data_IF_514932967563
#
_entry.id   IF_514932967563
#
_cell.length_a   1.000
_cell.length_b   1.000
_cell.length_c   1.000
_cell.angle_alpha   90.00
_cell.angle_beta   90.00
_cell.angle_gamma   90.00
#
_symmetry.space_group_name_H-M   'P 1'
#
loop_
_entity.id
_entity.type
_entity.pdbx_description
1 polymer ?
#
# COMPACT_ATOMS: atom_id res chain seq x y z
N UNK A 1 14.52 21.77 0.89
CA UNK A 1 12.98 21.67 0.41
C UNK A 1 11.93 21.28 1.77
N UNK A 2 11.31 22.34 2.06
CA UNK A 2 10.31 22.41 3.56
C UNK A 2 9.63 21.09 2.98
N UNK A 3 9.26 19.97 3.92
CA UNK A 3 8.07 19.22 3.57
C UNK A 3 6.94 20.01 3.78
N UNK A 4 5.95 19.84 2.95
CA UNK A 4 4.70 20.61 2.79
C UNK A 4 3.83 19.97 4.34
N UNK A 5 3.49 20.87 5.39
CA UNK A 5 2.68 20.80 6.32
C UNK A 5 1.44 19.54 5.78
N UNK A 6 1.26 18.48 5.91
CA UNK A 6 0.84 17.20 5.86
C UNK A 6 -0.35 17.86 6.92
N UNK A 7 -1.90 18.34 6.30
CA UNK A 7 -2.66 18.21 7.10
C UNK A 7 -2.86 17.48 7.90
N UNK A 8 -2.89 17.67 9.00
CA UNK A 8 -2.74 16.50 10.28
C UNK A 8 -4.22 15.30 10.46
N UNK A 9 -4.02 14.51 9.37
CA UNK A 9 -4.77 13.32 9.54
C UNK A 9 -4.75 12.64 10.74
N UNK A 10 -5.77 12.89 11.85
CA UNK A 10 -6.01 12.73 12.88
C UNK A 10 -5.52 10.50 12.63
N UNK A 11 -4.28 10.12 13.19
CA UNK A 11 -4.58 9.05 13.73
C UNK A 11 -4.83 8.51 14.79
N UNK A 12 -5.89 7.56 14.98
CA UNK A 12 -5.87 7.50 16.51
C UNK A 12 -4.71 6.94 17.35
N UNK A 13 -3.61 5.96 16.56
CA UNK A 13 -2.56 5.45 17.15
C UNK A 13 -1.36 6.10 15.96
N UNK A 14 0.33 5.46 16.48
CA UNK A 14 0.87 5.44 15.56
C UNK A 14 0.60 4.31 14.72
N UNK A 15 0.19 3.23 15.40
CA UNK A 15 0.27 1.47 14.23
C UNK A 15 -0.64 2.09 12.90
N UNK A 16 -1.69 2.85 12.97
CA UNK A 16 -2.77 3.37 11.79
C UNK A 16 -1.66 4.02 11.26
N UNK A 17 -0.72 5.21 11.49
CA UNK A 17 -0.09 5.85 10.36
C UNK A 17 1.17 4.90 9.99
N UNK A 18 1.43 4.12 10.95
CA UNK A 18 2.81 3.04 10.23
C UNK A 18 2.30 2.13 9.12
N UNK A 19 0.83 1.77 9.34
CA UNK A 19 0.12 1.15 8.77
C UNK A 19 -0.14 1.41 6.97
N UNK A 20 -0.51 2.73 7.21
CA UNK A 20 -0.37 3.75 5.70
C UNK A 20 0.71 3.63 5.15
N UNK A 21 1.50 3.38 5.57
CA UNK A 21 3.25 3.78 4.91
C UNK A 21 3.79 2.12 4.73
N UNK A 22 3.02 0.80 4.69
CA UNK A 22 3.26 -0.57 4.55
C UNK A 22 1.77 -0.60 3.54
N UNK A 23 2.97 -1.49 1.92
CA UNK A 23 2.06 -1.94 1.13
C UNK A 23 0.40 -2.73 1.57
N UNK A 24 -0.52 -2.86 0.39
CA UNK A 24 -1.69 -2.98 0.70
C UNK A 24 -2.03 -4.09 1.02
N UNK A 25 -1.06 -4.92 0.77
CA UNK A 25 -1.13 -6.99 0.27
C UNK A 25 0.17 -7.03 0.71
N UNK A 26 0.48 -8.36 1.31
CA UNK A 26 1.76 -8.85 2.19
C UNK A 26 1.50 -10.35 2.34
N UNK A 27 2.95 -10.66 1.48
CA UNK A 27 2.83 -11.81 1.65
C UNK A 27 2.31 -12.57 0.31
N UNK A 28 1.92 -11.61 -0.76
CA UNK A 28 1.41 -12.11 -1.90
C UNK A 28 2.37 -13.18 -2.68
N UNK A 29 1.79 -14.43 -3.16
CA UNK A 29 2.61 -15.24 -3.63
C UNK A 29 3.05 -14.94 -5.09
N UNK A 30 3.99 -15.11 -5.96
CA UNK A 30 4.67 -14.55 -7.49
C UNK A 30 3.44 -15.21 -8.05
N UNK A 31 2.66 -16.25 -8.36
CA UNK A 31 1.41 -16.47 -8.95
C UNK A 31 0.39 -15.17 -8.65
N UNK A 32 0.00 -15.18 -7.44
CA UNK A 32 -0.96 -13.98 -7.42
C UNK A 32 -0.69 -12.80 -8.25
N UNK A 33 0.67 -12.12 -7.77
CA UNK A 33 1.06 -10.92 -8.49
C UNK A 33 1.52 -10.99 -9.72
N UNK A 34 1.82 -12.16 -10.32
CA UNK A 34 1.86 -12.02 -12.03
C UNK A 34 0.13 -12.40 -12.25
N UNK A 35 -0.94 -12.78 -11.82
CA UNK A 35 -2.17 -12.79 -12.43
C UNK A 35 -2.32 -11.45 -12.17
N UNK A 36 -2.56 -10.61 -11.35
CA UNK A 36 -3.22 -9.44 -11.20
C UNK A 36 -2.25 -8.40 -12.07
N UNK A 37 -1.09 -8.86 -12.33
CA UNK A 37 0.04 -7.87 -13.15
C UNK A 37 -0.84 -8.08 -14.95
N UNK A 38 -1.33 -8.94 -14.91
CA UNK A 38 -1.61 -9.89 -16.46
C UNK A 38 -3.27 -8.68 -16.64
N UNK A 39 -3.94 -8.97 -15.09
CA UNK A 39 -5.06 -8.06 -15.54
C UNK A 39 -5.26 -6.55 -15.43
N UNK A 40 -4.13 -5.90 -15.89
CA UNK A 40 -3.74 -4.56 -15.92
C UNK A 40 -4.34 -3.90 -14.61
N UNK A 41 -5.42 -3.08 -15.05
CA UNK A 41 -6.33 -2.36 -14.18
C UNK A 41 -7.43 -2.91 -13.76
N UNK A 42 -7.84 -3.62 -14.48
CA UNK A 42 -9.11 -4.75 -13.81
C UNK A 42 -10.19 -3.47 -14.97
N UNK A 43 -11.03 -4.79 -15.76
CA UNK A 43 -11.74 -4.44 -16.70
C UNK A 43 -12.88 -3.57 -16.24
N UNK A 44 -13.52 -2.35 -16.09
CA UNK A 44 -14.57 -1.68 -15.81
C UNK A 44 -14.56 -0.76 -14.31
N UNK A 45 -13.51 -1.50 -13.26
CA UNK A 45 -12.93 -1.07 -12.25
C UNK A 45 -12.47 0.58 -11.87
N UNK A 46 -11.89 1.14 -12.75
CA UNK A 46 -11.50 2.05 -13.40
C UNK A 46 -12.10 2.97 -14.37
N UNK A 47 -12.45 4.21 -14.57
CA UNK A 47 -12.18 4.78 -16.13
C UNK A 47 -11.22 5.01 -16.50
N UNK A 48 -11.33 5.17 -17.89
CA UNK A 48 -9.62 5.58 -18.63
C UNK A 48 -9.11 6.55 -17.88
N UNK A 49 -9.50 7.44 -17.76
CA UNK A 49 -8.92 8.81 -16.99
C UNK A 49 -8.31 9.16 -15.58
N UNK A 50 -8.86 7.74 -14.59
CA UNK A 50 -8.12 7.41 -13.44
C UNK A 50 -7.25 6.31 -13.82
N UNK A 51 -7.22 5.40 -14.89
CA UNK A 51 -5.80 4.52 -15.21
C UNK A 51 -4.69 5.02 -15.41
N UNK A 52 -5.16 6.34 -16.75
CA UNK A 52 -4.03 7.42 -17.31
C UNK A 52 -3.34 8.09 -15.98
N UNK A 53 -4.31 8.77 -14.76
CA UNK A 53 -3.69 9.47 -13.75
C UNK A 53 -2.60 8.11 -13.29
N UNK A 54 -3.36 6.83 -12.40
CA UNK A 54 -2.26 5.98 -11.61
C UNK A 54 -0.86 6.18 -12.50
N UNK A 55 -1.43 5.96 -13.92
CA UNK A 55 0.23 5.90 -14.68
C UNK A 55 1.10 6.84 -14.79
N UNK A 56 0.49 7.77 -15.17
CA UNK A 56 1.16 9.00 -14.91
C UNK A 56 1.53 9.43 -13.39
N UNK A 57 1.27 8.81 -12.60
CA UNK A 57 2.20 8.58 -10.79
C UNK A 57 3.04 7.43 -11.19
N UNK A 58 3.37 6.49 -11.66
CA UNK A 58 4.37 5.43 -12.25
C UNK A 58 3.92 4.13 -11.59
N UNK A 59 1.83 4.10 -11.26
CA UNK A 59 1.57 2.74 -11.23
C UNK A 59 1.16 2.52 -12.40
N UNK A 60 2.00 0.63 -12.42
CA UNK A 60 1.80 0.15 -13.75
C UNK A 60 0.27 -0.44 -13.84
N UNK A 61 -0.05 -1.32 -13.12
CA UNK A 61 -1.06 -2.41 -12.98
C UNK A 61 -1.66 -2.51 -11.11
N UNK A 62 -2.54 -3.45 -11.13
CA UNK A 62 -3.22 -4.04 -9.95
C UNK A 62 -1.71 -4.90 -9.06
N UNK A 63 -1.01 -5.02 -9.68
CA UNK A 63 0.59 -5.90 -9.09
C UNK A 63 0.69 -4.47 -8.61
N UNK A 64 0.91 -4.26 -9.15
CA UNK A 64 1.99 -2.70 -8.40
C UNK A 64 1.00 -2.12 -7.34
N UNK A 65 0.24 -2.30 -7.60
CA UNK A 65 -0.90 -1.14 -6.32
C UNK A 65 -0.96 -2.43 -5.44
N UNK A 66 -1.60 -3.31 -5.25
CA UNK A 66 -0.82 -4.59 -4.29
C UNK A 66 -0.02 -4.15 -3.38
N UNK A 67 1.74 -3.65 -4.04
CA UNK A 67 2.48 -3.81 -3.56
C UNK A 67 2.99 -2.62 -2.56
N UNK A 68 2.16 -1.34 -3.33
CA UNK A 68 2.28 0.09 -2.99
C UNK A 68 1.48 0.42 -1.70
N UNK A 69 2.05 1.56 -0.95
CA UNK A 69 1.61 1.95 0.55
C UNK A 69 -0.08 2.27 0.24
N UNK A 70 -1.14 2.42 1.16
CA UNK A 70 -1.90 3.17 1.22
C UNK A 70 -1.81 4.79 0.87
N UNK A 71 -0.91 5.57 1.00
CA UNK A 71 -0.08 6.68 1.38
C UNK A 71 0.23 7.40 0.16
N UNK A 72 0.99 6.24 -0.42
CA UNK A 72 1.54 6.45 -1.91
C UNK A 72 0.17 6.66 -3.10
N UNK A 73 -0.73 5.81 -3.03
CA UNK A 73 -1.46 5.69 -3.92
C UNK A 73 -2.68 6.38 -3.59
N UNK A 74 -2.94 7.23 -2.24
CA UNK A 74 -3.82 8.45 -1.93
C UNK A 74 -3.12 9.77 -2.27
N UNK A 75 -1.83 9.93 -2.84
CA UNK A 75 -1.37 11.17 -3.10
C UNK A 75 -1.63 11.24 -4.85
N UNK A 76 -2.10 10.18 -5.50
CA UNK A 76 -2.34 10.30 -6.83
C UNK A 76 -3.79 11.17 -6.93
N UNK A 77 -4.22 12.89 -7.14
CA UNK A 77 -5.45 13.33 -7.54
C UNK A 77 -6.33 12.73 -8.10
N UNK A 78 -7.31 12.41 -7.10
CA UNK A 78 -8.50 11.70 -6.82
C UNK A 78 -8.41 10.01 -6.67
N UNK A 79 -7.45 9.70 -5.63
CA UNK A 79 -7.34 8.54 -4.91
C UNK A 79 -7.08 9.09 -3.54
N UNK A 80 -8.34 9.19 -2.63
CA UNK A 80 -8.83 9.79 -1.62
C UNK A 80 -8.81 7.85 -0.84
N UNK A 81 -8.73 8.42 0.92
CA UNK A 81 -8.63 6.82 1.52
C UNK A 81 -10.29 5.68 1.11
N UNK A 82 -11.41 6.74 0.38
CA UNK A 82 -12.20 5.59 0.41
C UNK A 82 -11.79 5.20 -0.92
N UNK A 83 -11.05 5.65 -1.72
CA UNK A 83 -11.27 5.25 -2.96
C UNK A 83 -9.96 3.71 -2.91
N UNK A 84 -8.94 4.34 -1.98
CA UNK A 84 -7.84 3.29 -2.07
C UNK A 84 -8.47 1.94 -0.93
N UNK A 85 -9.32 2.19 -0.36
CA UNK A 85 -9.88 1.24 0.51
C UNK A 85 -10.86 0.07 -0.78
N UNK A 86 -11.53 1.12 -2.10
CA UNK A 86 -12.37 0.45 -3.13
C UNK A 86 -11.29 -0.57 -4.13
N UNK A 87 -9.70 -0.72 -4.28
CA UNK A 87 -8.81 -0.52 -4.64
C UNK A 87 -8.40 -2.04 -4.02
N UNK A 88 -8.27 -1.50 -2.63
CA UNK A 88 -7.93 -2.86 -1.68
C UNK A 88 -9.17 -4.02 -1.72
N UNK A 89 -10.70 -3.93 -1.65
CA UNK A 89 -11.35 -4.77 -1.89
C UNK A 89 -11.35 -5.08 -3.17
N UNK A 90 -11.20 -4.43 -4.40
CA UNK A 90 -11.81 -5.37 -5.94
C UNK A 90 -10.14 -5.87 -6.00
N UNK A 91 -8.67 -5.57 -5.61
CA UNK A 91 -7.85 -6.86 -5.68
C UNK A 91 -8.33 -7.82 -4.35
N UNK A 92 -8.69 -8.34 -3.45
CA UNK A 92 -8.48 -9.01 -2.47
C UNK A 92 -9.89 -9.81 -2.97
N UNK A 93 -11.00 -9.13 -4.24
CA UNK A 93 -12.05 -10.00 -4.70
C UNK A 93 -11.80 -10.94 -5.75
N UNK A 94 -11.01 -10.25 -6.66
CA UNK A 94 -9.94 -10.87 -7.52
C UNK A 94 -9.16 -12.01 -7.23
N UNK A 95 -8.22 -11.87 -6.50
CA UNK A 95 -7.45 -12.62 -5.20
C UNK A 95 -8.57 -13.98 -5.04
N UNK A 96 -9.43 -13.75 -3.99
CA UNK A 96 -10.69 -14.56 -3.70
C UNK A 96 -11.23 -15.43 -4.64
N UNK A 97 -11.44 -15.07 -6.04
CA UNK A 97 -11.58 -15.82 -7.25
C UNK A 97 -11.18 -16.89 -7.50
N UNK A 98 -9.83 -17.02 -7.23
CA UNK A 98 -9.03 -18.11 -7.37
C UNK A 98 -8.60 -18.38 -6.04
N UNK A 99 -8.22 -17.77 -5.52
CA UNK A 99 -8.19 -18.91 -4.04
C UNK A 99 -9.24 -18.11 -2.82
N UNK A 100 -10.04 -18.97 -2.51
CA UNK A 100 -11.25 -18.30 -1.43
C UNK A 100 -10.62 -18.10 -0.62
N UNK A 101 -9.32 -19.30 0.10
CA UNK A 101 -8.60 -18.84 1.53
C UNK A 101 -7.82 -17.11 1.43
N UNK A 102 -7.51 -16.56 0.25
CA UNK A 102 -6.91 -15.39 0.54
C UNK A 102 -8.05 -14.54 1.33
N UNK A 103 -9.28 -14.44 1.42
CA UNK A 103 -9.96 -13.65 2.04
C UNK A 103 -9.54 -13.59 3.69
N UNK A 104 -9.36 -14.89 4.16
CA UNK A 104 -9.21 -15.08 5.61
C UNK A 104 -7.56 -14.27 5.70
N UNK A 105 -6.72 -14.61 4.59
CA UNK A 105 -5.33 -14.64 4.79
C UNK A 105 -5.00 -12.82 4.54
N UNK A 106 -5.77 -12.33 3.38
CA UNK A 106 -5.15 -11.28 3.36
C UNK A 106 -6.38 -10.19 3.88
N UNK A 107 -7.49 -10.14 4.11
CA UNK A 107 -8.77 -9.15 4.74
C UNK A 107 -7.72 -8.17 5.66
N UNK A 108 -8.29 -7.20 5.71
CA UNK A 108 -7.94 -5.54 6.62
C UNK A 108 -7.53 -5.95 7.74
N UNK A 109 -8.44 -7.06 8.28
CA UNK A 109 -8.33 -7.49 9.91
C UNK A 109 -7.55 -8.34 10.30
N UNK A 110 -7.57 -9.18 9.31
CA UNK A 110 -6.48 -10.46 9.44
C UNK A 110 -4.56 -9.61 9.33
N UNK A 111 -4.97 -8.44 8.22
CA UNK A 111 -3.63 -7.91 8.04
C UNK A 111 -2.90 -7.40 9.19
N UNK A 112 -3.73 -6.27 9.82
CA UNK A 112 -3.50 -5.87 10.72
C UNK A 112 -3.64 -6.35 11.82
N UNK A 113 -4.11 -7.51 12.41
CA UNK A 113 -3.60 -8.63 13.47
C UNK A 113 -2.54 -9.02 13.33
N UNK A 114 -1.57 -9.40 12.28
CA UNK A 114 -0.55 -10.22 12.13
C UNK A 114 0.55 -9.20 12.08
N UNK A 115 0.36 -8.03 11.61
CA UNK A 115 1.44 -6.69 11.91
C UNK A 115 1.31 -6.21 13.53
N UNK A 116 0.27 -6.22 14.01
CA UNK A 116 0.26 -5.84 15.76
C UNK A 116 0.93 -7.33 16.01
N UNK A 117 0.57 -8.54 15.91
CA UNK A 117 1.14 -9.58 16.97
C UNK A 117 2.54 -9.55 16.75
N UNK A 118 3.53 -8.77 15.49
CA UNK A 118 4.56 -8.98 15.12
C UNK A 118 5.17 -7.94 15.93
N UNK A 119 4.48 -6.82 16.35
CA UNK A 119 4.74 -5.76 17.41
C UNK A 119 5.19 -6.11 18.89
N UNK A 120 3.95 -7.06 19.05
CA UNK A 120 3.64 -7.41 20.63
C UNK A 120 4.99 -8.70 20.83
N UNK A 121 5.29 -9.26 19.42
CA UNK A 121 6.32 -10.32 20.08
C UNK A 121 7.80 -9.59 19.96
N UNK A 122 7.85 -8.24 19.71
CA UNK A 122 9.23 -7.63 19.58
C UNK A 122 9.15 -6.43 20.75
N UNK A 123 10.48 -6.53 21.56
CA UNK A 123 10.79 -5.68 22.49
C UNK A 123 11.64 -4.53 21.64
N UNK A 124 11.33 -3.46 21.98
CA UNK A 124 11.63 -1.84 21.54
C UNK A 124 13.08 -1.80 21.48
N UNK A 125 13.95 -2.30 22.05
CA UNK A 125 15.66 -2.56 22.19
C UNK A 125 15.96 -2.83 21.04
N UNK A 126 15.12 -3.83 19.91
CA UNK A 126 15.52 -4.35 18.56
C UNK A 126 15.09 -3.40 17.72
N UNK A 127 14.19 -2.19 17.97
CA UNK A 127 14.20 -1.54 17.10
C UNK A 127 15.74 -0.36 17.02
N UNK A 128 16.07 0.29 15.69
CA UNK A 128 17.14 1.03 15.53
C UNK A 128 16.22 2.28 16.18
N UNK A 129 16.29 2.66 17.33
CA UNK A 129 15.47 3.95 17.98
C UNK A 129 16.75 4.20 18.93
N UNK A 130 17.35 5.42 19.19
CA UNK A 130 18.34 5.71 20.25
C UNK A 130 17.58 5.16 21.78
N UNK A 131 18.38 5.50 22.88
CA UNK A 131 18.13 4.64 24.06
C UNK A 131 17.62 5.84 24.55
N UNK A 132 18.27 6.96 24.59
CA UNK A 132 17.83 8.09 25.43
C UNK A 132 16.16 8.45 25.03
N UNK A 133 15.97 8.17 23.83
CA UNK A 133 14.68 8.44 23.02
C UNK A 133 13.49 7.86 23.32
N UNK A 134 13.93 5.95 23.52
CA UNK A 134 12.73 5.11 24.24
C UNK A 134 12.95 5.48 25.87
N UNK A 135 13.85 5.72 26.43
CA UNK A 135 13.27 5.95 27.82
C UNK A 135 12.80 7.67 28.01
N UNK A 136 13.24 8.48 27.04
CA UNK A 136 12.29 9.74 27.41
C UNK A 136 10.75 9.34 27.35
N UNK A 137 10.10 8.34 26.13
CA UNK A 137 8.85 8.19 25.87
C UNK A 137 8.51 7.78 26.45
N UNK A 138 9.24 6.75 27.60
CA UNK A 138 8.41 6.09 28.79
C UNK A 138 8.48 4.05 28.57
N UNK A 139 8.77 4.20 27.48
CA UNK A 139 8.77 2.50 26.99
C UNK A 139 10.03 1.73 26.76
N UNK A 140 11.18 2.16 27.88
CA UNK A 140 12.14 0.88 28.48
C UNK A 140 11.45 -0.04 28.87
N UNK A 141 12.10 -1.23 28.44
CA UNK A 141 11.26 -2.61 28.58
C UNK A 141 10.43 -3.34 27.98
N UNK A 142 9.49 -2.28 27.29
CA UNK A 142 7.90 -2.37 26.78
C UNK A 142 8.25 -3.01 25.38
N UNK A 143 7.14 -3.55 24.73
CA UNK A 143 6.68 -4.18 23.31
C UNK A 143 6.79 -3.26 22.35
N UNK A 144 7.34 -3.39 20.84
CA UNK A 144 6.80 -2.14 19.99
C UNK A 144 5.28 -2.09 19.69
N UNK A 145 4.41 -2.94 20.38
CA UNK A 145 3.26 -2.72 20.40
C UNK A 145 2.36 -1.61 21.57
N UNK A 146 3.33 -1.77 22.76
CA UNK A 146 2.98 -0.59 23.26
C UNK A 146 2.89 0.58 22.92
N UNK A 147 4.38 0.76 22.42
CA UNK A 147 4.97 2.17 21.39
C UNK A 147 3.77 2.16 20.34
N UNK A 148 3.57 1.48 19.67
CA UNK A 148 2.53 1.66 18.36
C UNK A 148 1.00 1.88 18.43
N UNK A 149 0.73 1.44 20.12
CA UNK A 149 -0.88 2.07 20.53
C UNK A 149 -0.97 3.48 21.04
N UNK A 150 -0.13 4.22 21.14
CA UNK A 150 -0.19 5.62 21.56
C UNK A 150 -0.47 6.56 20.29
N UNK A 151 -1.27 7.51 20.86
CA UNK A 151 -1.51 8.11 19.63
C UNK A 151 -0.24 9.77 19.25
N UNK A 152 -0.20 10.33 18.31
CA UNK A 152 0.73 11.02 18.02
C UNK A 152 0.44 12.32 19.26
N UNK A 153 -1.04 12.38 19.33
CA UNK A 153 -1.36 13.70 20.11
C UNK A 153 -0.78 13.52 21.25
N UNK A 154 -1.11 12.08 21.51
CA UNK A 154 -0.24 11.94 23.34
C UNK A 154 1.23 12.19 23.28
N UNK A 155 1.70 11.50 22.68
CA UNK A 155 3.50 12.16 22.64
C UNK A 155 3.74 13.42 22.32
N UNK A 156 2.90 14.06 22.12
CA UNK A 156 3.52 15.66 21.87
C UNK A 156 2.81 16.07 22.94
N UNK A 157 1.75 15.77 23.47
CA UNK A 157 1.38 16.22 24.26
C UNK A 157 2.01 16.52 25.73
N UNK A 158 3.17 15.51 26.00
CA UNK A 158 3.90 15.44 26.73
C UNK A 158 5.03 16.72 26.69
N UNK A 159 5.41 16.94 25.66
CA UNK A 159 6.47 18.17 25.51
C UNK A 159 7.86 17.11 25.37
N UNK A 160 7.85 16.01 25.46
CA UNK A 160 9.24 15.34 26.05
C UNK A 160 10.01 15.11 24.30
N UNK A 161 8.69 14.86 23.71
CA UNK A 161 9.12 14.79 22.11
C UNK A 161 8.85 15.43 20.78
N UNK A 162 9.87 15.92 20.02
CA UNK A 162 9.17 16.70 19.08
C UNK A 162 8.67 16.14 18.02
N UNK A 163 8.05 16.38 17.00
CA UNK A 163 7.46 16.27 15.63
C UNK A 163 7.97 15.19 14.39
N UNK A 164 9.84 15.64 14.70
CA UNK A 164 10.35 15.02 13.90
C UNK A 164 11.20 13.96 14.48
N UNK A 165 11.27 13.77 15.89
CA UNK A 165 11.26 12.28 16.40
C UNK A 165 10.21 11.71 16.29
N UNK A 166 8.90 12.21 16.57
CA UNK A 166 7.70 10.88 16.17
C UNK A 166 7.80 10.19 14.97
N UNK A 167 7.97 11.37 14.15
CA UNK A 167 8.06 10.61 12.51
C UNK A 167 9.00 10.19 12.53
N UNK A 168 10.51 10.02 13.16
CA UNK A 168 11.12 9.14 13.16
C UNK A 168 11.09 7.39 13.68
N UNK A 169 10.42 7.96 14.91
CA UNK A 169 9.96 6.76 15.18
C UNK A 169 8.28 5.95 14.31
N UNK A 170 7.47 6.12 13.60
CA UNK A 170 6.70 5.90 12.99
C UNK A 170 8.01 5.43 11.70
N UNK A 171 8.61 6.16 10.66
CA UNK A 171 9.77 5.41 9.90
C UNK A 171 10.26 4.18 10.50
N UNK A 172 10.85 4.25 11.65
CA UNK A 172 11.45 2.99 12.20
C UNK A 172 10.94 1.66 12.52
N UNK A 173 9.66 2.23 12.64
CA UNK A 173 8.74 0.91 12.41
C UNK A 173 8.08 0.41 11.55
N UNK A 174 7.97 0.96 10.80
CA UNK A 174 7.48 1.36 9.10
C UNK A 174 8.38 0.52 8.69
N UNK A 175 10.02 0.45 8.71
CA UNK A 175 11.14 0.03 8.32
C UNK A 175 11.00 -1.26 8.60
N UNK A 176 10.94 -1.55 9.98
CA UNK A 176 10.73 -2.81 10.92
C UNK A 176 9.96 -3.63 10.46
N UNK A 177 8.34 -3.23 9.94
CA UNK A 177 7.70 -4.47 9.32
C UNK A 177 7.75 -4.72 8.01
N UNK A 178 8.59 -3.36 7.53
CA UNK A 178 8.95 -4.11 6.24
C UNK A 178 9.76 -4.82 5.55
N UNK A 179 11.22 -5.13 7.03
CA UNK A 179 12.33 -5.86 6.90
C UNK A 179 11.95 -7.09 7.21
N UNK A 180 10.83 -7.27 8.46
CA UNK A 180 10.63 -8.71 8.51
C UNK A 180 10.05 -9.41 7.72
N UNK A 181 9.06 -8.90 6.36
CA UNK A 181 8.75 -9.55 5.61
C UNK A 181 9.39 -10.24 4.43
N UNK A 182 10.78 -9.46 4.43
CA UNK A 182 12.20 -10.04 3.79
C UNK A 182 13.03 -11.00 4.06
N UNK A 183 13.00 -11.36 5.80
CA UNK A 183 13.68 -12.22 6.51
C UNK A 183 12.86 -13.55 6.40
N UNK A 184 11.24 -13.73 6.57
CA UNK A 184 10.25 -14.89 6.52
C UNK A 184 10.56 -15.40 4.78
N UNK A 185 11.73 -15.13 4.41
CA UNK A 185 11.95 -15.80 3.43
C UNK A 185 12.93 -16.67 3.69
N UNK A 186 12.94 -17.95 3.91
CA UNK A 186 13.96 -19.23 4.17
C UNK A 186 15.44 -19.27 3.04
N UNK A 187 16.49 -19.04 3.62
CA UNK A 187 17.74 -19.03 2.37
C UNK A 187 17.93 -19.63 1.15
N UNK A 188 18.11 -19.21 0.15
CA UNK A 188 18.41 -19.98 -1.16
C UNK A 188 18.14 -19.81 -2.07
N UNK A 189 18.29 -18.74 -2.70
CA UNK A 189 19.36 -18.26 -3.97
C UNK A 189 20.32 -17.55 -3.93
N UNK A 190 21.48 -17.89 -4.97
CA UNK A 190 22.48 -17.67 -5.38
C UNK A 190 22.75 -16.61 -6.00
N UNK A 191 23.99 -16.11 -5.71
CA UNK A 191 23.96 -14.84 -6.24
C UNK A 191 24.32 -14.70 -7.97
N UNK A 192 23.64 -14.13 -8.72
CA UNK A 192 23.92 -13.45 -9.72
C UNK A 192 23.77 -12.16 -10.27
N UNK A 193 24.57 -11.82 -11.16
CA UNK A 193 24.84 -10.54 -10.89
C UNK A 193 24.03 -10.60 -12.85
N UNK A 194 24.04 -8.80 -12.89
CA UNK A 194 22.91 -7.97 -14.08
C UNK A 194 22.91 -8.74 -15.67
N UNK A 195 21.89 -8.26 -16.62
CA UNK A 195 21.71 -7.72 -17.49
C UNK A 195 21.27 -6.66 -17.39
N UNK A 196 21.29 -5.37 -17.11
CA UNK A 196 20.37 -4.16 -16.96
C UNK A 196 19.67 -4.28 -18.29
N UNK A 197 20.35 -4.01 -19.17
CA UNK A 197 19.53 -3.61 -20.74
C UNK A 197 19.01 -5.23 -21.69
N UNK A 198 18.83 -6.14 -21.39
CA UNK A 198 18.11 -7.02 -21.49
C UNK A 198 16.68 -7.01 -20.80
N UNK A 199 16.51 -6.62 -19.46
CA UNK A 199 15.38 -6.06 -18.76
C UNK A 199 14.86 -4.90 -19.50
N UNK A 200 15.31 -3.80 -20.14
CA UNK A 200 14.26 -2.44 -20.87
C UNK A 200 14.07 -2.97 -22.31
N UNK A 201 14.42 -3.65 -22.87
CA UNK A 201 14.23 -4.48 -23.95
C UNK A 201 13.18 -5.39 -23.68
N UNK A 202 13.27 -6.51 -22.45
CA UNK A 202 11.90 -7.42 -22.12
C UNK A 202 10.96 -6.15 -21.72
N UNK A 203 11.22 -5.15 -20.85
CA UNK A 203 10.15 -4.09 -20.61
C UNK A 203 9.42 -3.22 -21.99
N UNK A 204 10.12 -2.95 -22.83
CA UNK A 204 9.68 -2.03 -23.62
C UNK A 204 8.68 -2.90 -24.73
N UNK A 205 9.11 -4.46 -24.68
CA UNK A 205 8.32 -4.94 -25.70
C UNK A 205 6.89 -5.22 -24.84
N UNK A 206 6.88 -6.16 -23.56
CA UNK A 206 5.78 -6.30 -22.80
C UNK A 206 4.76 -4.99 -23.01
N UNK A 207 5.14 -3.60 -22.50
CA UNK A 207 4.51 -2.79 -22.97
C UNK A 207 4.05 -1.89 -24.16
N UNK A 208 4.55 -2.58 -25.02
CA UNK A 208 3.75 -2.61 -26.73
C UNK A 208 3.01 -3.47 -26.54
N UNK A 209 2.69 -5.39 -26.29
CA UNK A 209 1.91 -6.34 -26.33
C UNK A 209 0.87 -5.42 -25.06
N UNK A 210 0.81 -4.81 -24.06
CA UNK A 210 -0.09 -4.29 -23.28
C UNK A 210 -0.76 -3.14 -24.00
N UNK A 211 -0.22 -2.49 -24.65
CA UNK A 211 -0.93 -1.46 -25.48
C UNK A 211 -1.68 -1.86 -26.29
N UNK A 212 -1.04 -2.59 -27.43
CA UNK A 212 -2.36 -4.14 -28.84
C UNK A 212 -3.05 -4.19 -27.44
N UNK A 213 -3.59 -4.66 -26.27
CA UNK A 213 -4.31 -5.44 -25.29
C UNK A 213 -4.93 -4.50 -25.24
N UNK A 214 -5.05 -3.00 -24.56
CA UNK A 214 -5.73 -2.20 -24.30
C UNK A 214 -6.52 -1.80 -25.77
N UNK A 215 -5.81 -1.34 -26.78
CA UNK A 215 -6.64 -1.23 -28.26
C UNK A 215 -8.07 -2.28 -28.16
N UNK A 216 -7.26 -3.56 -28.34
CA UNK A 216 -8.15 -4.64 -28.22
C UNK A 216 -9.24 -4.21 -27.39
N UNK A 217 -9.59 -3.72 -26.26
CA UNK A 217 -10.06 -3.79 -24.79
C UNK A 217 -11.13 -2.46 -25.29
N UNK A 218 -10.33 -1.50 -25.63
CA UNK A 218 -10.97 -0.42 -26.18
C UNK A 218 -12.44 -0.82 -27.26
N UNK A 219 -11.82 -1.36 -27.99
CA UNK A 219 -12.78 -1.65 -29.40
C UNK A 219 -14.00 -2.72 -28.77
N UNK A 220 -13.49 -3.53 -27.88
CA UNK A 220 -14.37 -4.80 -27.20
C UNK A 220 -15.52 -4.03 -26.24
N UNK A 221 -15.36 -3.23 -26.46
CA UNK A 221 -15.87 -2.01 -24.78
C UNK A 221 -17.94 -1.78 -25.70
N UNK A 222 -19.08 -2.57 -24.71
CA UNK A 222 -19.84 -2.12 -25.46
C UNK A 222 -20.38 -0.99 -25.50
N UNK A 223 -20.49 0.13 -26.85
CA UNK A 223 -21.04 1.15 -27.41
C UNK A 223 -22.00 2.02 -26.48
N UNK A 224 -21.91 2.55 -25.28
CA UNK A 224 -22.77 3.28 -24.49
C UNK A 224 -23.62 3.68 -25.03
N UNK A 225 -25.04 3.22 -24.89
CA UNK A 225 -26.35 3.17 -25.40
C UNK A 225 -26.69 5.18 -25.22
N UNK A 226 -26.73 6.10 -25.70
CA UNK A 226 -26.70 8.03 -25.61
C UNK A 226 -28.27 7.51 -25.23
N UNK A 227 -29.04 6.67 -24.29
CA UNK A 227 -30.33 6.99 -23.43
C UNK A 227 -30.36 6.86 -22.03
N UNK A 228 -30.80 8.16 -21.26
CA UNK A 228 -31.77 9.02 -20.70
C UNK A 228 -31.78 10.41 -20.69
N UNK A 229 -32.24 10.85 -21.30
CA UNK A 229 -34.36 11.37 -21.22
C UNK A 229 -34.12 12.14 -19.55
N UNK A 230 -34.36 13.37 -19.81
CA UNK A 230 -35.59 13.97 -19.24
C UNK A 230 -35.20 15.61 -18.83
N UNK A 231 -35.45 16.40 -19.54
CA UNK A 231 -36.07 17.83 -19.07
C UNK A 231 -37.33 18.12 -19.53
N UNK A 232 -38.70 17.88 -18.04
CA UNK A 232 -40.05 18.34 -18.29
C UNK A 232 -39.43 19.66 -17.15
N UNK A 233 -39.78 20.68 -17.64
CA UNK A 233 -40.84 21.29 -16.67
C UNK A 233 -40.98 23.06 -17.65
N UNK A 234 -42.53 23.37 -17.51
CA UNK A 234 -43.12 24.65 -17.70
C UNK A 234 -42.95 25.74 -18.05
N UNK A 235 -42.78 26.63 -18.77
CA UNK A 235 -43.89 27.70 -18.72
C UNK A 235 -45.66 27.10 -19.56
#
# INVERSE_FOLDING_TARGET
MPRRSTRTIRYDSLFDEVSLRLPLFEGLSADNIQHLSALGFGRGFLTASLRARLRKAGFRDLSHLAQSSPEEIARVRKFGPVRVELIRTFILDEIAHWLPSARQTHAAAATRERRFELLRETQIERLALDADTIAALGFAGGSCADMAGRSRLNLLGTGIVTPIEVDHVVMTLARFLGACKTTARCPGDGAREAPSAEMETIEARRAALRADQDREWEEAAPARDRRRSGTVRRV
#
